data_IF_817681289246
#
_entry.id   IF_817681289246
#
_cell.length_a   1.000
_cell.length_b   1.000
_cell.length_c   1.000
_cell.angle_alpha   90.00
_cell.angle_beta   90.00
_cell.angle_gamma   90.00
#
_symmetry.space_group_name_H-M   'P 1'
#
loop_
_entity.id
_entity.type
_entity.pdbx_description
1 polymer ?
#
# COMPACT_ATOMS: atom_id res chain seq x y z
N UNK A 1 2.37 2.52 2.22
CA UNK A 1 2.45 2.02 3.44
C UNK A 1 3.76 2.41 4.23
N UNK A 2 3.11 3.20 5.35
CA UNK A 2 4.30 3.88 6.90
C UNK A 2 3.88 2.51 7.68
N UNK A 3 3.39 2.87 8.69
CA UNK A 3 2.83 1.81 9.88
C UNK A 3 2.32 0.44 9.88
N UNK A 4 1.56 0.59 8.59
CA UNK A 4 0.74 -0.91 8.10
C UNK A 4 -0.37 -0.67 9.02
N UNK A 5 -0.83 0.04 10.13
CA UNK A 5 -2.23 -0.33 10.82
C UNK A 5 -3.63 -0.35 9.58
N UNK A 6 -3.62 0.64 8.97
CA UNK A 6 -4.76 0.44 7.75
C UNK A 6 -4.92 -0.52 7.03
N UNK A 7 -3.42 -0.83 6.57
CA UNK A 7 -3.92 -2.62 5.63
C UNK A 7 -3.85 -3.60 6.52
N UNK A 8 -3.14 -3.57 8.06
CA UNK A 8 -4.14 -4.60 8.88
C UNK A 8 -5.28 -4.43 9.42
N UNK A 9 -5.83 -3.59 9.39
CA UNK A 9 -7.25 -2.97 9.73
C UNK A 9 -7.96 -4.00 8.88
N UNK A 10 -7.79 -2.78 7.53
CA UNK A 10 -8.93 -3.52 6.42
C UNK A 10 -8.85 -5.25 6.25
N UNK A 11 -7.66 -5.92 6.09
CA UNK A 11 -8.02 -7.17 5.90
C UNK A 11 -8.54 -7.77 7.33
N UNK A 12 -8.23 -7.38 8.48
CA UNK A 12 -8.73 -7.98 9.52
C UNK A 12 -10.61 -7.76 9.39
N UNK A 13 -10.91 -6.55 9.03
CA UNK A 13 -12.35 -5.91 8.70
C UNK A 13 -13.07 -7.02 7.87
N UNK A 14 -12.21 -7.48 6.60
CA UNK A 14 -12.72 -8.28 5.75
C UNK A 14 -12.81 -9.92 6.03
N UNK A 15 -12.04 -10.44 7.70
CA UNK A 15 -11.72 -11.57 7.75
C UNK A 15 -13.15 -11.34 8.78
N UNK A 16 -13.04 -11.06 9.28
CA UNK A 16 -13.92 -10.98 11.03
C UNK A 16 -15.73 -10.46 10.02
N UNK A 17 -15.82 -10.06 8.77
CA UNK A 17 -17.03 -9.72 8.10
C UNK A 17 -17.59 -11.45 7.96
N UNK A 18 -16.38 -12.12 7.12
CA UNK A 18 -16.96 -13.41 6.74
C UNK A 18 -16.77 -14.09 8.07
N UNK A 19 -16.31 -14.47 9.10
CA UNK A 19 -16.89 -15.10 10.27
C UNK A 19 -18.25 -14.37 10.80
N UNK A 20 -19.09 -13.47 10.54
CA UNK A 20 -19.95 -13.15 11.45
C UNK A 20 -20.84 -13.43 10.07
N UNK A 21 -20.92 -14.03 8.92
CA UNK A 21 -21.75 -14.24 7.61
C UNK A 21 -22.14 -13.03 7.17
N UNK A 22 -21.52 -11.73 7.64
CA UNK A 22 -21.80 -10.34 6.64
C UNK A 22 -21.61 -10.39 5.27
N UNK A 23 -20.34 -11.46 5.01
CA UNK A 23 -19.48 -11.45 3.58
C UNK A 23 -19.98 -13.44 3.43
N UNK A 24 -20.60 -13.70 2.11
CA UNK A 24 -20.83 -14.70 1.63
C UNK A 24 -19.04 -15.28 1.58
N UNK A 25 -18.50 -16.45 1.77
CA UNK A 25 -17.40 -16.36 1.58
C UNK A 25 -16.74 -17.27 0.30
N UNK A 26 -17.94 -17.95 -0.42
CA UNK A 26 -18.39 -18.72 -1.13
C UNK A 26 -19.05 -18.13 -2.76
N UNK A 27 -19.01 -16.43 -1.97
CA UNK A 27 -19.46 -15.88 -3.20
C UNK A 27 -18.61 -14.19 -3.03
N UNK A 28 -17.91 -14.08 -1.93
CA UNK A 28 -16.96 -13.44 -2.15
C UNK A 28 -15.56 -13.43 -1.88
N UNK A 29 -14.91 -13.13 -3.03
CA UNK A 29 -13.30 -13.19 -3.17
C UNK A 29 -12.81 -12.29 -2.34
N UNK A 30 -11.84 -12.91 -1.28
CA UNK A 30 -11.16 -11.39 -0.55
C UNK A 30 -10.26 -10.73 -1.31
N UNK A 31 -10.02 -9.39 -1.06
CA UNK A 31 -9.08 -8.46 -2.06
C UNK A 31 -7.50 -9.05 -1.78
N UNK A 32 -6.92 -9.15 -2.98
CA UNK A 32 -5.42 -9.36 -2.82
C UNK A 32 -4.63 -7.88 -1.97
N UNK A 33 -3.91 -7.93 -1.30
CA UNK A 33 -4.03 -6.51 -0.12
C UNK A 33 -2.01 -6.06 -1.14
N UNK A 34 -1.84 -4.85 -0.89
CA UNK A 34 -0.83 -4.89 -1.77
C UNK A 34 -0.13 -3.70 -0.91
N UNK A 35 1.16 -3.48 -0.65
CA UNK A 35 2.13 -2.53 0.06
C UNK A 35 3.36 -1.74 -0.78
N UNK A 36 2.59 -0.41 -1.24
CA UNK A 36 3.55 -0.26 -1.99
C UNK A 36 4.63 1.04 -1.36
N UNK A 37 5.75 0.95 -1.54
CA UNK A 37 6.62 2.21 -0.91
C UNK A 37 7.47 3.14 -1.77
N UNK A 38 8.24 3.86 -1.30
CA UNK A 38 9.04 4.61 -2.16
C UNK A 38 10.60 4.01 -1.81
N UNK A 39 11.12 3.94 -2.75
CA UNK A 39 12.38 3.51 -3.08
C UNK A 39 13.42 4.56 -1.31
N UNK A 40 13.04 5.69 -1.64
CA UNK A 40 13.92 5.77 -0.13
C UNK A 40 13.07 5.78 0.96
N UNK A 41 12.06 4.78 1.11
CA UNK A 41 12.00 4.07 2.50
C UNK A 41 11.14 2.74 2.68
N UNK A 42 11.90 1.79 1.99
CA UNK A 42 11.22 0.49 1.78
C UNK A 42 11.03 -0.79 3.27
N UNK A 43 11.20 -0.88 4.32
CA UNK A 43 11.72 -1.30 4.91
C UNK A 43 10.56 -2.98 4.95
N UNK A 44 9.60 -2.99 4.04
CA UNK A 44 8.67 -4.04 4.31
C UNK A 44 8.95 -4.45 3.00
N UNK A 45 8.94 -4.18 2.16
CA UNK A 45 9.20 -4.61 0.16
C UNK A 45 10.83 -5.49 0.73
N UNK A 46 11.46 -5.00 0.88
CA UNK A 46 12.78 -5.62 1.10
C UNK A 46 12.56 -6.69 2.20
N UNK A 47 11.77 -6.52 3.43
CA UNK A 47 11.66 -7.51 4.70
C UNK A 47 10.52 -9.18 3.16
N UNK A 48 9.90 -8.31 2.41
CA UNK A 48 8.95 -9.38 1.66
C UNK A 48 9.58 -10.01 0.47
N UNK A 49 10.69 -9.49 -0.30
CA UNK A 49 11.52 -10.16 -1.42
C UNK A 49 12.48 -10.98 -0.86
N UNK A 50 13.10 -10.80 0.48
CA UNK A 50 13.80 -11.71 1.20
C UNK A 50 13.06 -13.07 1.92
N UNK A 51 11.71 -12.94 1.90
CA UNK A 51 10.89 -14.18 2.66
C UNK A 51 11.24 -13.53 3.60
N UNK A 52 11.05 -12.93 4.18
CA UNK A 52 11.47 -12.85 6.05
C UNK A 52 9.82 -12.43 6.55
N UNK A 53 10.20 -12.77 8.14
CA UNK A 53 8.89 -12.34 8.75
C UNK A 53 8.92 -11.08 9.40
N UNK A 54 10.11 -10.48 9.81
CA UNK A 54 10.15 -9.14 10.15
C UNK A 54 11.16 -8.36 8.98
N UNK A 55 10.74 -7.18 9.68
CA UNK A 55 11.63 -6.24 8.65
C UNK A 55 13.10 -5.37 9.84
N UNK A 56 14.19 -5.00 9.19
CA UNK A 56 15.42 -5.11 9.43
C UNK A 56 14.63 -3.14 9.66
N UNK A 57 15.35 -2.06 10.31
CA UNK A 57 15.65 -0.73 10.09
C UNK A 57 16.02 -0.27 8.77
N UNK A 58 15.29 0.49 8.18
CA UNK A 58 15.73 1.21 6.83
C UNK A 58 16.59 2.42 7.17
N UNK A 59 17.88 2.12 6.88
CA UNK A 59 18.63 3.26 7.22
C UNK A 59 18.73 4.38 6.57
N UNK A 60 18.71 5.57 6.76
CA UNK A 60 19.02 6.72 6.39
C UNK A 60 17.56 7.23 5.31
N UNK A 61 16.24 6.62 5.99
CA UNK A 61 14.99 6.89 5.06
C UNK A 61 14.99 8.31 5.11
N UNK A 62 14.22 8.48 3.55
CA UNK A 62 13.93 9.54 3.21
C UNK A 62 13.02 9.63 2.14
N UNK A 63 11.73 10.44 2.18
CA UNK A 63 10.33 10.56 1.42
C UNK A 63 9.62 11.58 1.54
N UNK A 64 9.24 12.24 0.66
CA UNK A 64 8.08 13.49 0.47
C UNK A 64 6.81 13.27 1.22
N UNK A 65 6.62 11.51 0.96
CA UNK A 65 5.51 10.93 1.61
C UNK A 65 5.85 10.66 2.78
N UNK A 66 5.81 11.80 4.05
CA UNK A 66 6.50 12.16 5.28
C UNK A 66 5.16 10.89 6.16
N UNK A 67 3.93 10.78 5.64
CA UNK A 67 3.10 9.78 6.35
C UNK A 67 3.62 7.85 6.32
N UNK A 68 4.51 8.17 5.05
CA UNK A 68 5.12 6.35 4.52
C UNK A 68 6.35 6.43 5.50
N UNK A 69 7.32 7.67 5.52
CA UNK A 69 8.33 7.71 6.39
C UNK A 69 8.59 6.65 7.06
N UNK A 70 8.65 5.62 7.43
CA UNK A 70 8.69 4.69 8.20
C UNK A 70 9.31 3.88 8.68
N UNK A 71 10.81 3.74 8.87
CA UNK A 71 12.16 3.14 8.73
C UNK A 71 11.82 1.88 9.45
N UNK A 72 10.82 1.69 10.38
CA UNK A 72 10.98 0.30 11.05
C UNK A 72 8.89 0.79 11.70
N UNK A 73 8.47 -0.33 10.85
CA UNK A 73 6.92 -0.41 11.44
C UNK A 73 6.72 -1.52 12.37
N UNK A 74 6.42 -0.28 13.30
CA UNK A 74 5.68 -1.64 14.78
C UNK A 74 4.80 -2.96 13.59
N UNK A 75 3.80 -2.59 12.73
CA UNK A 75 3.39 -3.52 12.47
C UNK A 75 4.25 -4.39 11.42
N UNK A 76 5.31 -4.01 11.26
CA UNK A 76 5.76 -4.74 9.97
C UNK A 76 5.63 -6.72 9.89
N UNK A 77 5.59 -7.36 10.84
CA UNK A 77 5.18 -8.92 10.87
C UNK A 77 4.08 -9.27 10.58
N UNK A 78 3.05 -7.98 11.07
CA UNK A 78 1.04 -8.30 10.35
C UNK A 78 1.16 -7.96 9.17
N UNK A 79 1.75 -7.21 8.69
CA UNK A 79 2.11 -6.50 7.09
C UNK A 79 2.38 -7.25 6.70
N UNK A 80 3.40 -8.54 6.47
CA UNK A 80 4.23 -9.12 5.94
C UNK A 80 3.46 -10.34 5.56
N UNK A 81 2.69 -10.96 7.32
CA UNK A 81 1.34 -11.96 7.10
C UNK A 81 0.24 -11.74 6.28
N UNK A 82 0.19 -10.23 6.38
CA UNK A 82 -1.29 -10.07 5.27
C UNK A 82 -0.87 -10.03 4.04
N UNK A 83 0.27 -9.57 3.59
CA UNK A 83 0.31 -9.88 2.35
C UNK A 83 0.64 -11.32 2.23
N UNK A 84 0.91 -12.49 2.48
CA UNK A 84 0.84 -13.70 2.23
C UNK A 84 -0.67 -14.21 2.76
N UNK A 85 -1.02 -13.79 3.38
CA UNK A 85 -2.55 -14.53 3.57
C UNK A 85 -3.28 -13.97 2.54
N UNK A 86 -3.13 -12.87 2.18
CA UNK A 86 -3.91 -12.33 0.52
C UNK A 86 -3.41 -12.40 -0.56
N UNK A 87 -2.50 -13.57 -0.51
CA UNK A 87 -1.92 -13.59 -2.14
C UNK A 87 -1.50 -12.02 -2.45
N UNK A 88 -1.03 -11.21 -1.55
CA UNK A 88 -0.93 -9.67 -1.99
C UNK A 88 1.00 -9.63 -2.42
N UNK A 89 1.17 -8.58 -2.59
CA UNK A 89 2.29 -8.58 -3.52
C UNK A 89 3.13 -6.71 -2.66
N UNK A 90 4.07 -6.87 -2.41
CA UNK A 90 4.80 -5.60 -2.18
C UNK A 90 5.88 -5.06 -3.35
N UNK A 91 5.51 -3.69 -3.54
CA UNK A 91 6.98 -3.12 -4.34
C UNK A 91 7.08 -1.58 -3.82
N UNK A 92 7.82 -1.53 -4.97
CA UNK A 92 9.13 -0.03 -4.57
C UNK A 92 8.60 0.37 -5.67
N UNK A 93 8.54 2.40 -5.65
CA UNK A 93 8.20 3.45 -6.17
C UNK A 93 9.54 4.33 -6.46
N UNK A 94 9.90 4.56 -7.77
CA UNK A 94 10.56 5.43 -7.82
C UNK A 94 10.04 7.14 -6.75
N UNK A 95 10.87 7.49 -5.82
CA UNK A 95 10.81 8.82 -4.40
C UNK A 95 10.80 10.32 -5.91
N UNK A 96 11.27 10.16 -6.90
CA UNK A 96 11.62 11.19 -7.45
C UNK A 96 10.44 11.50 -8.79
N UNK A 97 9.41 10.18 -9.06
CA UNK A 97 8.04 10.46 -9.24
C UNK A 97 6.93 10.82 -8.34
N UNK A 98 7.27 10.71 -7.35
CA UNK A 98 5.93 10.89 -6.29
C UNK A 98 5.10 11.87 -6.67
N UNK A 99 5.67 13.34 -6.83
CA UNK A 99 4.92 14.29 -6.61
C UNK A 99 4.35 14.69 -7.99
N UNK A 100 4.85 14.16 -9.02
CA UNK A 100 4.24 14.31 -10.17
C UNK A 100 2.69 13.01 -10.80
N UNK A 101 2.87 12.16 -9.79
CA UNK A 101 2.10 10.71 -9.80
C UNK A 101 0.90 11.52 -8.75
N UNK A 102 1.13 12.03 -7.75
CA UNK A 102 0.02 12.76 -6.90
C UNK A 102 -0.56 14.13 -7.63
N UNK A 103 -0.30 14.94 -8.15
CA UNK A 103 -0.71 16.11 -9.25
C UNK A 103 -1.63 15.13 -10.07
N UNK A 104 -1.30 13.89 -10.82
CA UNK A 104 -1.74 13.15 -11.92
C UNK A 104 -3.01 12.59 -11.37
N UNK A 105 -2.79 11.89 -10.13
CA UNK A 105 -3.99 11.22 -9.47
C UNK A 105 -4.84 12.09 -8.97
N UNK A 106 -4.92 13.29 -8.75
CA UNK A 106 -5.64 14.29 -8.08
C UNK A 106 -6.12 14.83 -9.21
N UNK A 107 -5.91 15.21 -9.99
CA UNK A 107 -6.32 15.70 -11.44
C UNK A 107 -7.45 14.52 -12.27
N UNK A 108 -6.95 13.52 -12.05
CA UNK A 108 -7.96 12.28 -12.74
C UNK A 108 -9.38 12.13 -11.29
N UNK A 109 -8.90 11.88 -9.99
CA UNK A 109 -10.14 11.78 -9.13
C UNK A 109 -10.85 12.65 -8.87
N UNK A 110 -10.53 14.32 -8.99
CA UNK A 110 -10.94 15.58 -7.86
C UNK A 110 -11.05 15.58 -6.92
N UNK A 111 -9.76 14.50 -6.30
CA UNK A 111 -9.50 14.62 -4.74
C UNK A 111 -8.32 15.39 -4.69
N UNK A 112 -8.52 16.35 -3.40
CA UNK A 112 -7.08 17.05 -3.12
C UNK A 112 -6.27 15.84 -1.82
N UNK A 113 -5.85 15.10 -2.88
CA UNK A 113 -5.06 14.28 -1.58
C UNK A 113 -3.15 15.00 -1.67
N UNK A 114 -2.56 14.09 -0.88
CA UNK A 114 -1.35 14.17 -0.28
C UNK A 114 -0.62 13.40 -1.13
N UNK A 115 0.86 13.68 -1.18
CA UNK A 115 1.67 12.66 -1.78
C UNK A 115 1.91 11.28 -1.16
N UNK A 116 1.12 10.52 -0.56
CA UNK A 116 0.80 9.16 0.00
C UNK A 116 0.25 8.45 -1.35
N UNK A 117 -0.84 9.44 -2.00
CA UNK A 117 -1.74 9.25 -2.99
C UNK A 117 -0.64 8.64 -4.74
N UNK A 118 0.27 9.04 -4.85
CA UNK A 118 1.82 9.45 -5.69
C UNK A 118 1.50 7.94 -5.25
N UNK A 119 2.47 7.53 -4.27
CA UNK A 119 2.83 6.67 -4.12
C UNK A 119 2.22 5.22 -4.34
N UNK A 120 0.78 5.72 -3.89
CA UNK A 120 -0.44 3.94 -4.21
C UNK A 120 -0.55 3.92 -5.88
N UNK A 121 -0.44 5.39 -6.49
CA UNK A 121 -0.75 5.64 -7.78
C UNK A 121 0.28 5.30 -8.83
N UNK A 122 1.64 5.24 -8.78
CA UNK A 122 2.21 4.95 -9.16
C UNK A 122 2.21 3.15 -9.03
N UNK A 123 2.50 2.61 -7.81
CA UNK A 123 2.51 1.24 -7.69
C UNK A 123 1.20 0.45 -8.43
N UNK A 124 0.08 1.40 -8.25
CA UNK A 124 -1.35 1.06 -9.40
C UNK A 124 -0.24 0.76 -10.89
N UNK A 125 0.33 2.25 -10.99
CA UNK A 125 0.42 2.38 -12.79
C UNK A 125 1.59 0.81 -13.15
N UNK A 126 2.27 0.72 -12.26
CA UNK A 126 3.35 -0.48 -12.09
C UNK A 126 2.45 -1.73 -12.16
N UNK A 127 1.54 -1.93 -11.51
CA UNK A 127 1.33 -3.54 -11.13
C UNK A 127 0.25 -3.61 -12.39
N UNK A 128 -0.51 -3.02 -13.29
CA UNK A 128 -1.13 -2.84 -14.57
C UNK A 128 -0.58 -3.29 -15.65
N UNK A 129 0.99 -2.46 -15.54
CA UNK A 129 1.80 -2.45 -16.72
C UNK A 129 2.25 -3.77 -16.80
N UNK A 130 2.74 -4.66 -15.49
CA UNK A 130 3.54 -5.98 -15.31
C UNK A 130 2.04 -7.18 -15.52
N UNK A 131 1.28 -7.10 -15.64
CA UNK A 131 0.26 -7.61 -15.96
C UNK A 131 -0.55 -8.48 -14.25
N UNK A 132 -0.09 -7.89 -13.53
CA UNK A 132 -0.60 -8.25 -12.29
C UNK A 132 -1.82 -7.80 -11.62
N UNK A 133 -2.00 -6.48 -12.07
CA UNK A 133 -3.73 -6.29 -12.26
C UNK A 133 -3.88 -6.63 -13.64
N UNK A 134 -5.21 -7.61 -13.78
CA UNK A 134 -5.59 -7.26 -14.91
C UNK A 134 -6.72 -6.80 -16.00
N UNK A 135 -7.09 -6.66 -16.71
CA UNK A 135 -7.89 -6.21 -17.54
C UNK A 135 -9.11 -6.75 -16.65
N UNK A 136 -10.36 -5.77 -16.07
CA UNK A 136 -11.89 -5.82 -15.65
C UNK A 136 -11.68 -6.79 -14.22
N UNK A 137 -10.62 -6.46 -13.33
CA UNK A 137 -10.18 -5.73 -12.20
C UNK A 137 -10.88 -4.99 -11.51
N UNK A 138 -11.30 -5.34 -10.20
CA UNK A 138 -11.75 -3.66 -9.36
C UNK A 138 -10.42 -3.70 -8.37
N UNK A 139 -10.09 -2.46 -8.44
CA UNK A 139 -8.87 -1.86 -7.66
C UNK A 139 -9.66 -0.75 -6.89
N UNK A 140 -8.92 -1.04 -5.28
CA UNK A 140 -9.21 0.44 -4.77
C UNK A 140 -8.22 1.29 -4.09
N UNK A 141 -7.90 2.41 -4.35
CA UNK A 141 -6.79 3.21 -4.04
C UNK A 141 -7.41 4.01 -2.82
N UNK A 142 -6.81 3.69 -1.93
CA UNK A 142 -7.12 4.54 -0.59
C UNK A 142 -6.75 5.54 -0.62
N UNK A 143 -6.78 6.93 -0.01
CA UNK A 143 -6.60 7.96 -0.25
C UNK A 143 -6.56 8.92 1.15
N UNK A 144 -4.94 8.65 1.42
CA UNK A 144 -5.19 8.35 3.21
C UNK A 144 -4.73 10.14 4.02
N UNK A 145 -4.35 10.69 3.21
CA UNK A 145 -4.53 12.36 3.63
C UNK A 145 -4.73 13.54 2.26
N UNK A 146 -4.59 14.36 3.02
CA UNK A 146 -5.20 15.79 2.17
C UNK A 146 -4.12 16.45 2.15
N UNK A 147 -3.62 17.19 0.68
CA UNK A 147 -3.05 18.34 0.52
C UNK A 147 -2.16 19.36 1.29
N UNK A 148 -3.67 19.95 2.53
CA UNK A 148 -3.36 20.51 3.59
C UNK A 148 -2.08 20.63 4.32
N UNK A 149 -1.60 19.07 4.57
CA UNK A 149 -1.25 18.51 5.69
C UNK A 149 0.44 18.70 5.01
N UNK A 150 0.35 19.07 4.21
CA UNK A 150 2.17 19.58 3.42
C UNK A 150 2.03 20.91 2.95
N UNK A 151 1.50 22.02 3.33
CA UNK A 151 1.12 23.44 3.12
C UNK A 151 2.10 24.00 4.50
#
# INVERSE_FOLDING_TARGET
TGGGTGLIGMWKAFNEMIDLDWLDQKETDRPRMVVVQSDGCAPIVKAFDEGLQENDLWEKSHTGALGLNVPSPLGGAWILKTLWDSGGIALMVDEAQIMEASHEVNELSGVDGSCEDGVSWLGFKTLVETGWIKEGEKVVIPITGAAERYV
#
